data_IF_014408401922
#
_entry.id   IF_014408401922
#
_cell.length_a   1.000
_cell.length_b   1.000
_cell.length_c   1.000
_cell.angle_alpha   90.00
_cell.angle_beta   90.00
_cell.angle_gamma   90.00
#
_symmetry.space_group_name_H-M   'P 1'
#
loop_
_entity.id
_entity.type
_entity.pdbx_description
1 polymer ?
#
# COMPACT_ATOMS: atom_id res chain seq x y z
N UNK A 1 -12.60 2.71 -23.67
CA UNK A 1 -13.34 2.87 -21.66
C UNK A 1 -12.14 2.43 -21.19
N UNK A 2 -11.72 3.47 -20.52
CA UNK A 2 -10.57 2.99 -19.84
C UNK A 2 -10.47 2.41 -18.60
N UNK A 3 -9.37 1.17 -18.34
CA UNK A 3 -9.66 0.35 -16.97
C UNK A 3 -8.97 1.32 -15.57
N UNK A 4 -8.45 2.52 -16.49
CA UNK A 4 -8.12 3.18 -15.18
C UNK A 4 -8.98 3.49 -14.27
N UNK A 5 -9.67 3.53 -14.79
CA UNK A 5 -11.34 4.46 -13.78
C UNK A 5 -11.89 3.54 -12.46
N UNK A 6 -11.82 2.08 -13.03
CA UNK A 6 -12.85 0.89 -12.40
C UNK A 6 -11.94 0.89 -10.59
N UNK A 7 -10.65 1.07 -10.38
CA UNK A 7 -10.92 1.11 -9.48
C UNK A 7 -10.78 1.98 -7.94
N UNK A 8 -11.45 3.30 -8.41
CA UNK A 8 -11.94 4.40 -7.78
C UNK A 8 -13.14 4.65 -7.48
N UNK A 9 -14.12 3.35 -7.26
CA UNK A 9 -15.39 3.66 -7.32
C UNK A 9 -15.76 2.55 -5.82
N UNK A 10 -14.99 1.47 -5.49
CA UNK A 10 -15.33 0.71 -4.07
C UNK A 10 -15.15 2.25 -2.83
N UNK A 11 -15.52 3.06 -2.90
CA UNK A 11 -15.27 3.80 -1.90
C UNK A 11 -16.46 3.99 -0.54
N UNK A 12 -17.08 3.12 -0.31
CA UNK A 12 -18.15 3.14 0.54
C UNK A 12 -17.91 2.33 1.98
N UNK A 13 -17.29 1.66 1.69
CA UNK A 13 -17.28 0.71 3.30
C UNK A 13 -16.03 0.71 4.17
N UNK A 14 -16.68 1.76 4.89
CA UNK A 14 -15.46 2.20 6.09
C UNK A 14 -14.48 3.04 6.01
N UNK A 15 -14.82 4.17 6.21
CA UNK A 15 -13.71 5.60 6.31
C UNK A 15 -13.12 4.78 7.80
N UNK A 16 -11.94 4.26 7.11
CA UNK A 16 -11.14 3.99 8.37
C UNK A 16 -10.09 4.70 8.89
N UNK A 17 -9.71 4.81 10.03
CA UNK A 17 -8.61 6.32 10.21
C UNK A 17 -6.86 4.89 10.15
N UNK A 18 -6.43 5.99 10.17
CA UNK A 18 -4.53 5.56 9.76
C UNK A 18 -4.33 4.45 10.91
N UNK A 19 -4.60 4.16 12.06
CA UNK A 19 -4.62 3.45 12.89
C UNK A 19 -5.30 2.00 12.82
N UNK A 20 -6.66 2.60 12.34
CA UNK A 20 -7.56 1.02 12.04
C UNK A 20 -7.14 0.38 10.89
N UNK A 21 -6.80 0.90 10.15
CA UNK A 21 -5.95 0.07 9.00
C UNK A 21 -4.36 -0.47 9.29
N UNK A 22 -3.45 0.22 10.43
CA UNK A 22 -2.70 -0.34 10.98
C UNK A 22 -2.54 -2.01 11.87
N UNK A 23 -3.31 -1.29 12.46
CA UNK A 23 -4.24 -2.49 12.99
C UNK A 23 -4.97 -3.72 13.01
N UNK A 24 -5.96 -3.28 12.00
CA UNK A 24 -6.40 -3.98 11.09
C UNK A 24 -5.34 -5.32 10.10
N UNK A 25 -4.53 -4.84 9.45
CA UNK A 25 -3.39 -5.32 8.85
C UNK A 25 -2.17 -6.03 9.88
N UNK A 26 -2.48 -5.60 10.78
CA UNK A 26 -0.85 -6.11 12.12
C UNK A 26 0.30 -5.54 11.59
N UNK A 27 0.30 -4.21 11.20
CA UNK A 27 1.51 -3.90 10.50
C UNK A 27 2.24 -3.49 11.24
N UNK A 28 3.68 -3.72 11.32
CA UNK A 28 5.04 -3.61 12.52
C UNK A 28 5.56 -2.14 11.95
N UNK A 29 5.17 -1.11 12.66
CA UNK A 29 5.88 -0.08 12.84
C UNK A 29 7.35 -0.06 12.88
N UNK A 30 8.55 0.16 11.91
CA UNK A 30 9.93 0.56 12.43
C UNK A 30 9.84 2.42 12.04
N UNK A 31 10.45 2.86 13.46
CA UNK A 31 11.11 4.19 13.19
C UNK A 31 12.01 4.37 14.57
N UNK A 32 12.16 5.62 13.45
CA UNK A 32 13.91 6.21 14.23
C UNK A 32 13.46 7.40 14.29
N UNK A 33 14.19 8.26 14.97
CA UNK A 33 14.56 9.84 14.87
C UNK A 33 15.73 9.82 14.04
N UNK A 34 15.31 10.97 13.41
CA UNK A 34 16.16 11.34 12.63
C UNK A 34 16.29 12.66 12.87
N UNK A 35 17.99 12.86 12.97
CA UNK A 35 18.74 14.12 13.28
C UNK A 35 19.09 14.71 12.17
N UNK A 36 18.28 16.07 12.13
CA UNK A 36 19.27 16.78 11.17
C UNK A 36 20.19 17.76 11.42
N UNK A 37 21.56 18.16 10.70
CA UNK A 37 22.54 18.73 10.79
C UNK A 37 22.56 20.41 10.94
N UNK A 38 21.54 20.79 10.04
CA UNK A 38 21.15 22.59 9.99
C UNK A 38 20.03 22.13 9.35
N UNK A 39 19.65 23.24 9.45
CA UNK A 39 18.03 23.16 8.74
C UNK A 39 17.64 25.07 8.70
N UNK A 40 17.10 25.34 7.65
CA UNK A 40 16.47 26.90 7.85
C UNK A 40 15.17 27.25 6.93
N UNK A 41 14.69 26.03 5.95
CA UNK A 41 13.47 25.92 5.20
C UNK A 41 13.36 24.31 4.91
N UNK A 42 12.29 24.39 4.17
CA UNK A 42 11.85 22.74 3.84
C UNK A 42 11.34 22.22 2.22
N UNK A 43 11.60 21.85 1.56
CA UNK A 43 11.60 21.05 0.55
C UNK A 43 12.62 19.64 0.05
N UNK A 44 12.22 18.86 -0.47
CA UNK A 44 12.68 17.29 -0.68
C UNK A 44 14.27 16.94 -1.24
N UNK A 45 14.78 16.44 -1.21
CA UNK A 45 16.17 15.66 -1.21
C UNK A 45 15.21 14.14 -2.43
N UNK A 46 16.59 13.53 -3.07
CA UNK A 46 16.17 12.56 -3.76
C UNK A 46 15.47 11.66 -2.79
N UNK A 47 14.35 11.15 -3.21
CA UNK A 47 13.30 10.57 -2.72
C UNK A 47 14.04 9.02 -1.80
N UNK A 48 13.90 9.22 -0.65
CA UNK A 48 14.14 7.86 0.04
C UNK A 48 12.12 7.84 -0.09
N UNK A 49 12.33 6.75 -0.72
CA UNK A 49 10.49 6.03 0.04
C UNK A 49 10.34 5.82 1.09
N UNK A 50 9.72 6.81 2.25
CA UNK A 50 8.87 5.48 2.87
C UNK A 50 8.38 4.43 2.19
N UNK A 51 9.61 3.10 2.88
CA UNK A 51 9.54 2.03 3.02
C UNK A 51 8.48 1.76 3.30
N UNK A 52 7.30 1.23 2.95
CA UNK A 52 6.23 1.04 2.73
C UNK A 52 6.79 -0.88 2.65
N UNK A 53 6.99 -1.86 3.27
CA UNK A 53 7.33 -3.07 2.87
C UNK A 53 5.72 -3.92 2.42
N UNK A 54 5.32 -4.24 1.96
CA UNK A 54 3.97 -4.83 1.67
C UNK A 54 4.56 -6.39 1.33
N UNK A 55 4.82 -7.41 1.95
CA UNK A 55 4.66 -9.00 1.52
C UNK A 55 3.29 -9.59 0.93
N UNK A 56 3.03 -9.54 -0.61
CA UNK A 56 1.75 -10.16 -1.59
C UNK A 56 1.83 -10.95 -1.56
N UNK A 57 1.15 -12.11 -0.89
CA UNK A 57 0.98 -13.08 -1.42
C UNK A 57 0.29 -13.87 -1.67
N UNK A 58 -0.58 -14.94 -2.67
CA UNK A 58 -1.29 -15.61 -2.77
C UNK A 58 -1.45 -17.66 -2.70
N UNK A 59 -2.32 -18.25 -2.33
CA UNK A 59 -2.17 -19.09 -1.66
C UNK A 59 -3.53 -20.18 -3.21
N UNK A 60 -2.78 -20.98 -3.35
CA UNK A 60 -3.85 -21.79 -4.46
C UNK A 60 -4.98 -23.04 -3.14
N UNK A 61 -6.05 -22.77 -3.19
CA UNK A 61 -6.85 -23.97 -2.52
C UNK A 61 -7.89 -24.22 -3.14
N UNK A 62 -7.72 -25.75 -3.35
CA UNK A 62 -8.45 -26.96 -4.00
C UNK A 62 -7.89 -27.46 -4.86
N UNK A 63 -7.84 -28.68 -5.22
CA UNK A 63 -8.16 -29.32 -6.19
C UNK A 63 -9.11 -30.62 -6.59
N UNK A 64 -10.13 -30.06 -5.77
CA UNK A 64 -11.38 -31.13 -5.49
C UNK A 64 -11.90 -31.88 -7.04
N UNK A 65 -11.72 -33.35 -7.38
CA UNK A 65 -12.14 -33.79 -8.53
C UNK A 65 -13.64 -33.70 -8.11
N UNK A 66 -14.19 -33.46 -9.19
CA UNK A 66 -15.96 -33.39 -9.26
C UNK A 66 -16.27 -34.57 -10.03
N UNK A 67 -17.79 -34.82 -10.12
CA UNK A 67 -17.59 -36.38 -10.72
C UNK A 67 -17.48 -36.51 -12.31
N UNK A 68 -17.19 -35.56 -12.63
CA UNK A 68 -16.73 -35.48 -14.32
C UNK A 68 -15.34 -35.17 -14.28
N UNK A 69 -14.51 -36.04 -13.21
CA UNK A 69 -12.89 -35.43 -13.76
C UNK A 69 -12.25 -33.94 -13.73
N UNK A 70 -13.53 -32.91 -13.74
CA UNK A 70 -13.52 -31.70 -13.68
C UNK A 70 -12.40 -31.20 -12.09
N UNK A 71 -11.36 -30.26 -12.33
CA UNK A 71 -10.90 -29.72 -11.15
C UNK A 71 -10.94 -28.16 -10.90
N UNK A 72 -11.84 -28.33 -9.43
CA UNK A 72 -12.71 -26.63 -8.88
C UNK A 72 -11.69 -26.49 -8.24
N UNK A 73 -10.96 -25.32 -7.79
CA UNK A 73 -10.34 -24.41 -6.92
C UNK A 73 -10.29 -22.80 -6.77
N UNK A 74 -9.99 -22.34 -6.42
CA UNK A 74 -9.74 -20.77 -6.06
C UNK A 74 -8.53 -20.19 -5.57
N UNK A 75 -7.71 -19.08 -6.40
CA UNK A 75 -6.90 -18.30 -5.73
C UNK A 75 -6.95 -17.75 -4.86
N UNK A 76 -6.15 -18.03 -3.73
CA UNK A 76 -6.89 -16.39 -2.56
C UNK A 76 -5.40 -15.36 -2.55
N UNK A 77 -5.17 -14.45 -2.34
CA UNK A 77 -4.71 -13.28 -2.38
C UNK A 77 -4.54 -13.18 -0.45
N UNK A 78 -3.28 -12.70 -0.05
CA UNK A 78 -2.69 -12.13 1.12
C UNK A 78 -1.99 -10.80 0.87
N UNK A 79 -2.40 -10.17 1.95
CA UNK A 79 -1.15 -9.07 2.32
C UNK A 79 -0.28 -9.88 4.05
N UNK A 80 0.45 -10.11 3.60
CA UNK A 80 1.53 -10.99 4.78
C UNK A 80 2.06 -10.06 5.36
N UNK A 81 3.77 -10.46 5.82
CA UNK A 81 4.26 -9.04 6.51
C UNK A 81 3.45 -8.04 5.90
N UNK A 82 3.52 -7.00 6.65
CA UNK A 82 3.17 -5.17 6.69
C UNK A 82 4.35 -4.57 7.71
N UNK A 83 5.34 -3.62 6.64
CA UNK A 83 5.93 -3.08 7.75
C UNK A 83 5.63 -1.56 7.23
N UNK A 84 5.66 -1.01 7.79
CA UNK A 84 5.90 0.57 7.32
C UNK A 84 6.96 1.45 8.71
N UNK A 85 7.70 1.74 7.89
CA UNK A 85 9.12 2.80 7.73
C UNK A 85 9.02 4.40 7.58
N UNK A 86 8.72 5.17 9.27
CA UNK A 86 8.32 6.35 9.59
C UNK A 86 8.95 6.97 10.32
N UNK A 87 9.51 8.19 10.23
CA UNK A 87 10.09 8.71 11.26
C UNK A 87 9.66 8.90 12.30
N UNK A 88 10.44 8.28 13.65
CA UNK A 88 9.99 9.07 14.93
C UNK A 88 9.35 10.50 15.47
N UNK A 89 10.58 11.01 14.66
CA UNK A 89 10.65 12.62 15.17
C UNK A 89 11.45 12.80 14.59
N UNK A 90 11.58 14.20 14.05
CA UNK A 90 12.91 15.04 12.92
C UNK A 90 13.37 16.59 13.85
N UNK A 91 14.52 15.73 14.17
CA UNK A 91 15.16 17.46 15.03
C UNK A 91 16.40 17.59 14.80
N UNK A 92 16.47 18.78 14.38
CA UNK A 92 18.19 19.57 14.32
C UNK A 92 18.49 20.89 15.78
N UNK A 93 19.42 21.58 16.11
CA UNK A 93 19.88 22.35 16.44
C UNK A 93 19.50 23.66 16.00
N UNK A 94 18.92 24.07 17.31
CA UNK A 94 17.91 25.82 17.37
C UNK A 94 16.73 25.67 16.93
N UNK A 95 15.92 24.34 16.55
CA UNK A 95 14.51 24.01 16.33
C UNK A 95 13.79 24.80 17.81
N UNK A 96 12.72 25.74 16.67
CA UNK A 96 11.81 26.66 17.77
C UNK A 96 10.79 25.53 17.56
N UNK A 97 9.67 26.15 18.87
CA UNK A 97 8.77 25.34 18.97
C UNK A 97 7.73 25.58 17.52
N UNK A 98 7.67 26.35 16.50
CA UNK A 98 6.62 26.38 15.50
C UNK A 98 7.49 25.72 14.61
N UNK A 99 9.00 25.12 14.57
CA UNK A 99 9.58 24.14 13.45
C UNK A 99 8.91 22.67 14.14
N UNK A 100 9.28 22.55 15.82
CA UNK A 100 8.80 21.52 15.87
C UNK A 100 7.11 20.91 15.49
N UNK A 101 6.35 21.81 15.78
CA UNK A 101 5.29 21.85 15.14
C UNK A 101 5.48 21.59 13.84
N UNK A 102 5.79 21.93 13.15
CA UNK A 102 5.78 21.68 11.16
C UNK A 102 6.41 20.05 11.12
N UNK A 103 7.37 19.97 12.09
CA UNK A 103 8.34 18.48 11.84
C UNK A 103 7.48 17.41 12.32
N UNK A 104 6.63 17.37 12.95
CA UNK A 104 5.14 16.79 13.76
C UNK A 104 4.13 16.18 12.81
N UNK A 105 3.73 17.47 12.48
CA UNK A 105 2.90 17.48 10.96
C UNK A 105 3.68 16.74 9.92
N UNK A 106 4.73 16.81 9.59
CA UNK A 106 5.38 16.26 8.49
C UNK A 106 5.70 14.63 8.44
N UNK A 107 5.66 14.29 9.93
CA UNK A 107 5.49 13.15 10.45
C UNK A 107 4.84 12.33 10.38
N UNK A 108 3.78 12.72 10.15
CA UNK A 108 2.27 12.76 10.44
C UNK A 108 1.63 12.15 8.82
N UNK A 109 2.34 13.35 7.83
CA UNK A 109 1.71 13.04 6.86
C UNK A 109 2.72 12.21 5.45
N UNK A 110 3.69 11.75 6.51
CA UNK A 110 4.63 10.62 5.75
C UNK A 110 3.79 9.30 6.22
N UNK A 111 3.79 9.01 7.64
CA UNK A 111 3.05 8.14 8.37
C UNK A 111 1.53 7.89 7.69
N UNK A 112 0.63 8.55 6.82
CA UNK A 112 -0.21 9.00 6.38
C UNK A 112 -0.23 8.35 4.90
N UNK A 113 1.02 8.12 4.29
CA UNK A 113 1.43 8.16 2.95
C UNK A 113 1.76 6.80 2.95
N UNK A 114 2.31 6.07 4.13
CA UNK A 114 3.06 4.82 4.26
C UNK A 114 1.66 3.67 4.35
N UNK A 115 0.27 4.77 5.00
CA UNK A 115 -1.17 3.85 5.12
C UNK A 115 -1.38 3.20 4.04
N UNK A 116 -1.44 4.83 3.11
CA UNK A 116 -1.99 4.51 1.62
C UNK A 116 -1.49 3.49 0.87
N UNK A 117 -0.11 3.17 1.02
CA UNK A 117 0.08 1.66 0.27
C UNK A 117 -0.38 0.92 0.75
N UNK A 118 -0.62 0.37 2.37
CA UNK A 118 -1.50 -0.15 2.64
C UNK A 118 -2.95 -0.49 2.41
N UNK A 119 -3.67 0.29 2.33
CA UNK A 119 -4.90 1.14 1.70
C UNK A 119 -5.11 -0.07 0.04
N UNK A 120 -4.14 0.43 -0.45
CA UNK A 120 -4.06 0.20 -2.40
C UNK A 120 -4.26 -1.16 -1.95
N UNK A 121 -2.74 -2.06 -1.04
CA UNK A 121 -2.41 -3.73 -1.17
C UNK A 121 -3.93 -4.09 -0.76
N UNK A 122 -4.88 -3.27 0.00
CA UNK A 122 -5.74 -4.19 0.76
C UNK A 122 -7.04 -4.20 -0.20
N UNK A 123 -7.48 -3.03 -0.60
CA UNK A 123 -8.76 -2.82 -1.94
C UNK A 123 -7.74 -3.79 -3.00
N UNK A 124 -6.74 -3.99 -3.49
CA UNK A 124 -6.38 -4.60 -4.61
C UNK A 124 -6.67 -6.48 -4.49
N UNK A 125 -5.85 -6.51 -2.84
CA UNK A 125 -6.54 -8.20 -2.70
C UNK A 125 -7.75 -8.47 -2.57
N UNK A 126 -8.32 -7.27 -1.93
CA UNK A 126 -10.24 -7.75 -2.04
C UNK A 126 -10.60 -7.87 -3.59
N UNK A 127 -10.24 -6.89 -4.44
CA UNK A 127 -11.00 -7.20 -5.78
C UNK A 127 -10.45 -8.35 -6.58
N UNK A 128 -9.09 -8.86 -6.12
CA UNK A 128 -8.60 -9.98 -6.37
C UNK A 128 -9.46 -11.23 -6.21
N UNK A 129 -9.83 -11.34 -4.78
CA UNK A 129 -10.26 -12.41 -4.24
C UNK A 129 -11.83 -12.60 -4.55
N UNK A 130 -12.43 -11.52 -5.05
CA UNK A 130 -13.58 -11.20 -5.37
C UNK A 130 -14.12 -11.98 -6.87
N UNK A 131 -12.81 -12.55 -7.26
CA UNK A 131 -12.60 -13.43 -8.46
C UNK A 131 -13.08 -14.93 -7.88
N UNK A 132 -13.86 -15.60 -9.01
CA UNK A 132 -14.53 -16.73 -9.14
C UNK A 132 -13.88 -17.73 -9.12
N UNK A 133 -14.57 -18.83 -8.54
CA UNK A 133 -13.68 -20.70 -8.74
C UNK A 133 -13.37 -20.68 -10.67
N UNK A 134 -11.98 -20.93 -10.49
CA UNK A 134 -11.43 -21.94 -11.18
C UNK A 134 -11.88 -22.98 -11.51
N UNK A 135 -12.35 -23.50 -13.00
CA UNK A 135 -12.60 -24.93 -13.25
C UNK A 135 -11.85 -25.30 -14.70
N UNK A 136 -10.77 -26.35 -14.38
CA UNK A 136 -9.99 -27.04 -15.20
C UNK A 136 -10.81 -28.49 -15.76
N UNK A 137 -10.17 -28.77 -16.95
CA UNK A 137 -10.60 -30.36 -17.00
C UNK A 137 -9.62 -31.14 -16.43
N UNK A 138 -8.24 -30.75 -16.27
CA UNK A 138 -7.65 -31.51 -15.54
C UNK A 138 -6.82 -30.94 -14.39
N UNK A 139 -5.75 -31.59 -13.50
CA UNK A 139 -4.49 -31.13 -12.87
C UNK A 139 -3.63 -29.87 -13.42
N UNK A 140 -3.06 -30.19 -14.38
CA UNK A 140 -1.94 -29.16 -14.95
C UNK A 140 -2.69 -27.96 -15.58
N UNK A 141 -4.08 -28.42 -16.29
CA UNK A 141 -4.41 -26.78 -16.75
C UNK A 141 -5.15 -26.17 -15.75
N UNK A 142 -5.61 -26.66 -14.42
CA UNK A 142 -5.67 -26.11 -13.08
C UNK A 142 -4.46 -25.33 -12.62
N UNK A 143 -3.17 -25.95 -12.29
CA UNK A 143 -1.80 -25.29 -12.18
C UNK A 143 -1.98 -24.40 -12.89
N UNK A 144 -1.48 -24.39 -14.16
CA UNK A 144 -1.14 -23.16 -15.01
C UNK A 144 -2.14 -21.88 -15.36
N UNK A 145 -3.42 -22.35 -15.03
CA UNK A 145 -4.29 -21.21 -14.83
C UNK A 145 -4.24 -20.46 -13.72
N UNK A 146 -3.75 -21.40 -12.14
CA UNK A 146 -4.15 -20.24 -10.76
C UNK A 146 -2.76 -19.70 -11.07
N UNK A 147 -1.40 -20.29 -11.70
CA UNK A 147 -0.05 -19.80 -11.52
C UNK A 147 -0.01 -18.19 -12.40
N UNK A 148 -0.70 -18.23 -13.37
CA UNK A 148 -1.39 -17.25 -14.09
C UNK A 148 -1.70 -16.07 -13.61
N UNK A 149 -2.64 -16.52 -12.86
CA UNK A 149 -3.87 -15.53 -12.48
C UNK A 149 -3.41 -14.87 -10.95
N UNK A 150 -2.10 -15.93 -10.22
CA UNK A 150 -1.31 -15.68 -9.02
C UNK A 150 -0.43 -14.84 -9.64
N UNK A 151 0.92 -15.00 -10.88
CA UNK A 151 1.37 -13.99 -11.17
C UNK A 151 0.67 -12.40 -11.88
N UNK A 152 -0.06 -12.51 -12.36
CA UNK A 152 -0.75 -11.51 -12.68
C UNK A 152 -1.23 -10.79 -11.99
N UNK A 153 -1.55 -11.30 -10.79
CA UNK A 153 -2.51 -10.45 -9.29
C UNK A 153 -1.13 -10.00 -8.36
N UNK A 154 0.12 -10.25 -8.77
CA UNK A 154 1.62 -9.47 -8.08
C UNK A 154 1.64 -8.50 -9.28
N UNK A 155 1.60 -8.89 -10.15
CA UNK A 155 2.49 -7.89 -11.23
C UNK A 155 1.46 -6.37 -10.98
N UNK A 156 -0.23 -6.74 -11.01
CA UNK A 156 -1.63 -5.49 -10.43
C UNK A 156 -0.96 -4.86 -9.34
N UNK A 157 -0.52 -5.64 -8.42
CA UNK A 157 0.06 -5.08 -7.24
C UNK A 157 1.12 -4.14 -7.02
N UNK A 158 2.27 -4.56 -7.85
CA UNK A 158 3.39 -3.94 -8.18
C UNK A 158 2.90 -2.18 -9.31
N UNK A 159 2.16 -2.87 -9.89
CA UNK A 159 1.94 -1.77 -10.82
C UNK A 159 1.08 -0.43 -9.99
N UNK A 160 -0.29 -0.63 -9.64
CA UNK A 160 -0.79 -0.03 -8.63
C UNK A 160 -0.41 0.75 -7.86
N UNK A 161 0.84 -0.50 -6.90
CA UNK A 161 2.01 0.46 -5.70
C UNK A 161 2.66 1.72 -6.19
N UNK A 162 3.35 1.30 -7.35
CA UNK A 162 3.97 2.40 -8.87
C UNK A 162 2.68 3.73 -9.20
N UNK A 163 1.70 3.32 -9.62
CA UNK A 163 1.01 4.25 -10.13
C UNK A 163 0.77 5.44 -8.66
N UNK A 164 0.51 5.07 -7.60
CA UNK A 164 0.22 5.51 -6.26
C UNK A 164 1.43 6.66 -6.07
N UNK A 165 2.42 6.35 -5.75
CA UNK A 165 3.87 6.80 -5.90
C UNK A 165 3.52 8.18 -7.02
N UNK A 166 3.94 7.83 -8.27
CA UNK A 166 3.75 8.65 -9.29
C UNK A 166 2.90 10.07 -8.98
N UNK A 167 1.15 9.42 -8.81
CA UNK A 167 0.63 10.06 -8.60
C UNK A 167 0.87 11.04 -7.37
N UNK A 168 1.29 10.76 -6.26
CA UNK A 168 1.30 11.50 -5.41
C UNK A 168 2.81 12.37 -4.86
N UNK A 169 3.38 12.11 -6.17
CA UNK A 169 4.69 12.26 -5.94
C UNK A 169 5.75 11.57 -5.07
N UNK A 170 5.40 10.53 -4.47
CA UNK A 170 6.18 9.89 -3.29
C UNK A 170 5.62 10.67 -1.94
N UNK A 171 4.14 11.09 -2.33
CA UNK A 171 3.43 11.76 -0.73
C UNK A 171 3.93 13.00 -1.33
N UNK A 172 4.81 13.64 -1.71
CA UNK A 172 5.03 15.96 -1.88
C UNK A 172 3.77 16.28 -2.05
N UNK A 173 2.67 15.44 -2.90
CA UNK A 173 1.42 16.27 -3.64
C UNK A 173 0.10 14.90 -2.86
N UNK A 174 0.33 14.57 -1.97
CA UNK A 174 -0.70 13.62 -1.50
C UNK A 174 -1.80 13.99 -1.14
N UNK A 175 -2.12 15.01 -1.47
CA UNK A 175 -3.27 16.07 -1.67
C UNK A 175 -3.89 16.03 -3.08
N UNK A 176 -3.49 15.52 -4.02
CA UNK A 176 -4.39 14.80 -5.37
C UNK A 176 -4.77 13.37 -5.33
N UNK A 177 -4.63 12.61 -4.75
CA UNK A 177 -4.91 11.82 -3.81
C UNK A 177 -6.09 11.42 -3.67
N UNK A 178 -7.16 10.66 -4.06
CA UNK A 178 -8.40 10.79 -3.85
C UNK A 178 -9.40 10.48 -2.40
N UNK A 179 -10.10 10.75 -1.83
CA UNK A 179 -11.03 9.87 -1.18
C UNK A 179 -10.28 9.41 0.41
N UNK A 180 -9.73 8.64 1.13
CA UNK A 180 -9.20 8.39 2.24
C UNK A 180 -7.66 8.34 2.06
N UNK A 181 -7.11 8.15 0.62
CA UNK A 181 -5.72 8.53 -0.07
C UNK A 181 -5.52 10.08 0.30
N UNK A 182 -5.86 10.87 0.43
CA UNK A 182 -6.09 12.32 0.19
C UNK A 182 -5.39 12.58 1.25
N UNK A 183 -4.47 13.51 1.74
CA UNK A 183 -3.80 14.22 3.01
C UNK A 183 -2.75 15.32 3.02
N UNK A 184 -2.21 15.33 4.16
CA UNK A 184 -1.54 16.73 3.85
C UNK A 184 -0.10 16.34 2.77
N UNK A 185 0.61 17.20 2.32
CA UNK A 185 1.91 16.48 1.60
C UNK A 185 3.03 16.42 2.60
N UNK A 186 3.98 15.70 2.31
CA UNK A 186 5.03 15.35 2.55
C UNK A 186 6.06 16.16 2.21
N UNK A 187 6.34 18.09 2.65
CA UNK A 187 7.18 18.58 2.08
C UNK A 187 8.11 19.10 3.37
N UNK A 188 9.45 18.46 3.60
CA UNK A 188 10.47 19.30 3.95
C UNK A 188 11.65 18.94 3.76
N UNK A 189 12.48 20.12 3.47
CA UNK A 189 14.08 20.87 3.37
C UNK A 189 14.82 20.84 3.94
N UNK A 190 15.94 20.95 4.37
CA UNK A 190 16.69 21.57 5.50
C UNK A 190 17.74 22.95 4.12
N UNK A 191 17.39 23.96 4.19
CA UNK A 191 17.84 24.77 3.70
C UNK A 191 19.40 25.35 4.99
#
# INVERSE_FOLDING_TARGET
>A
MNARAALLLASSLLSSSDEEVVQRVHARIVAENVLVQACTDVQARDPEPGLASIHFSYEIHGARVGTTARYAGRVTFALGEVTLRVPKSIVWKGMTSADRERADAFVRAIYHHEVGHVRIGELLRDALNANGTINAADYFAFGAQADALGREGFERFKHEEAAYDELTDHGRKQHLASGELAGPDTVLDCR
#
